data_IF_109110964439
#
_entry.id   IF_109110964439
#
_cell.length_a   1.000
_cell.length_b   1.000
_cell.length_c   1.000
_cell.angle_alpha   90.00
_cell.angle_beta   90.00
_cell.angle_gamma   90.00
#
_symmetry.space_group_name_H-M   'P 1'
#
loop_
_entity.id
_entity.type
_entity.pdbx_description
1 polymer ?
#
# COMPACT_ATOMS: atom_id res chain seq x y z
N UNK A 1 -11.41 0.39 -20.21
CA UNK A 1 -12.29 1.26 -19.22
C UNK A 1 -11.32 2.24 -18.69
N UNK A 2 -11.90 4.13 -18.90
CA UNK A 2 -11.36 5.04 -18.12
C UNK A 2 -11.29 4.35 -16.90
N UNK A 3 -9.53 4.20 -16.65
CA UNK A 3 -9.10 4.18 -15.20
C UNK A 3 -9.54 5.42 -14.42
N UNK A 4 -9.76 5.29 -12.95
CA UNK A 4 -10.21 5.94 -12.29
C UNK A 4 -8.80 6.31 -11.01
N UNK A 5 -8.37 6.68 -10.84
CA UNK A 5 -7.17 6.76 -10.09
C UNK A 5 -7.51 7.06 -8.80
N UNK A 6 -6.94 6.59 -7.72
CA UNK A 6 -7.20 7.10 -6.47
C UNK A 6 -6.35 7.59 -5.50
N UNK A 7 -6.49 7.79 -4.24
CA UNK A 7 -5.58 8.25 -3.73
C UNK A 7 -5.48 7.07 -1.98
N UNK A 8 -5.04 7.34 -1.34
CA UNK A 8 -4.68 6.49 -0.16
C UNK A 8 -3.58 6.57 0.99
N UNK A 9 -3.53 5.86 1.67
CA UNK A 9 -2.33 6.02 2.71
C UNK A 9 -1.99 4.71 3.49
N UNK A 10 -0.86 4.53 3.50
CA UNK A 10 0.09 3.45 4.28
C UNK A 10 0.47 3.70 5.70
N UNK A 11 0.52 2.96 6.61
CA UNK A 11 0.65 3.09 7.98
C UNK A 11 1.41 2.10 8.24
N UNK A 12 2.83 2.69 8.56
CA UNK A 12 3.59 1.84 9.40
C UNK A 12 4.36 2.32 11.04
N UNK A 13 4.61 1.32 11.19
CA UNK A 13 5.20 1.71 12.89
C UNK A 13 6.88 0.87 12.55
N UNK A 14 8.06 2.15 13.21
CA UNK A 14 8.95 1.53 13.54
C UNK A 14 9.34 0.75 14.42
N UNK A 15 9.99 -0.26 14.23
CA UNK A 15 10.23 -1.09 15.37
C UNK A 15 10.88 -0.79 16.49
N UNK A 16 12.04 -0.21 16.31
CA UNK A 16 13.34 0.55 17.20
C UNK A 16 12.72 1.61 17.80
N UNK A 17 12.02 2.69 16.78
CA UNK A 17 11.82 3.90 17.23
C UNK A 17 10.60 4.38 18.02
N UNK A 18 9.74 3.26 17.29
CA UNK A 18 8.10 3.32 17.64
C UNK A 18 7.32 4.25 16.60
N UNK A 19 7.94 5.52 15.65
CA UNK A 19 7.48 6.55 15.04
C UNK A 19 6.63 5.65 13.75
N UNK A 20 5.59 6.38 13.91
CA UNK A 20 4.66 6.44 13.09
C UNK A 20 5.29 7.06 11.75
N UNK A 21 5.03 6.27 10.56
CA UNK A 21 5.16 6.81 8.89
C UNK A 21 4.05 6.21 8.08
N UNK A 22 3.30 7.71 8.18
CA UNK A 22 2.00 7.35 7.18
C UNK A 22 2.80 8.28 5.83
N UNK A 23 2.70 7.09 4.89
CA UNK A 23 2.62 7.56 3.63
C UNK A 23 1.81 7.95 2.32
N UNK A 24 1.33 8.73 2.28
CA UNK A 24 0.80 8.87 0.86
C UNK A 24 0.84 8.06 -0.18
N UNK A 25 -0.04 7.75 -0.91
CA UNK A 25 0.25 6.74 -2.35
C UNK A 25 -1.12 7.51 -2.78
N UNK A 26 -0.59 6.72 -4.26
CA UNK A 26 -1.46 7.40 -5.81
C UNK A 26 -1.56 5.93 -6.67
N UNK A 27 -2.86 5.57 -6.72
CA UNK A 27 -3.47 4.41 -7.48
C UNK A 27 -3.69 4.59 -8.73
N UNK A 28 -3.08 3.78 -10.23
CA UNK A 28 -3.17 4.37 -11.34
C UNK A 28 -4.64 3.77 -11.57
N UNK A 29 -5.34 2.56 -10.81
CA UNK A 29 -6.33 2.43 -11.27
C UNK A 29 -6.09 1.23 -12.63
N UNK A 30 -4.29 0.53 -12.94
CA UNK A 30 -4.27 -0.27 -13.49
C UNK A 30 -3.56 -1.82 -13.37
N UNK A 31 -4.68 -2.34 -14.04
CA UNK A 31 -3.74 -3.98 -13.79
C UNK A 31 -2.33 -4.24 -13.55
N UNK A 32 -2.02 -5.34 -13.05
CA UNK A 32 -0.44 -5.20 -12.50
C UNK A 32 0.60 -3.56 -12.67
N UNK A 33 0.43 -3.14 -12.53
CA UNK A 33 0.81 -1.34 -12.33
C UNK A 33 1.19 -1.66 -11.01
N UNK A 34 2.61 -0.87 -10.90
CA UNK A 34 2.78 -0.49 -9.42
C UNK A 34 2.12 1.12 -8.81
N UNK A 35 1.66 0.84 -7.26
CA UNK A 35 1.26 2.17 -7.10
C UNK A 35 2.67 2.84 -6.71
N UNK A 36 2.51 4.39 -6.69
CA UNK A 36 3.27 5.59 -6.41
C UNK A 36 2.94 5.82 -5.08
N UNK A 37 4.26 6.16 -4.41
CA UNK A 37 4.39 6.39 -3.06
C UNK A 37 4.72 7.95 -2.56
N UNK A 38 4.47 8.89 -1.76
CA UNK A 38 5.02 10.30 -1.93
C UNK A 38 6.34 10.18 -1.22
N UNK A 39 7.45 10.90 -2.44
CA UNK A 39 8.32 11.20 -2.11
C UNK A 39 8.72 12.60 -1.01
N UNK A 40 7.67 13.46 -0.35
CA UNK A 40 7.92 14.58 0.13
C UNK A 40 7.04 15.61 -0.25
N UNK A 41 5.97 15.31 -1.41
CA UNK A 41 5.02 16.32 -1.94
C UNK A 41 4.02 16.29 -1.57
N UNK A 42 4.05 15.06 -1.37
CA UNK A 42 2.31 14.53 -1.81
C UNK A 42 2.13 13.99 -3.09
N UNK A 43 2.08 11.99 -3.21
CA UNK A 43 1.73 11.13 -3.84
C UNK A 43 0.73 12.20 -5.35
N UNK A 44 1.73 11.46 -6.35
CA UNK A 44 1.13 10.82 -7.82
C UNK A 44 1.71 10.37 -8.44
N UNK A 45 0.81 10.18 -9.62
CA UNK A 45 1.82 9.76 -11.05
C UNK A 45 3.05 9.28 -11.31
N UNK A 46 4.06 10.87 -11.23
CA UNK A 46 5.42 10.54 -11.49
C UNK A 46 6.08 10.04 -9.94
N UNK A 47 5.48 10.49 -8.64
CA UNK A 47 5.86 9.76 -7.79
C UNK A 47 6.79 8.29 -7.46
N UNK A 48 7.63 8.25 -6.60
CA UNK A 48 8.33 6.90 -6.15
C UNK A 48 7.46 5.85 -6.78
N UNK A 49 7.57 4.53 -7.04
CA UNK A 49 7.04 3.65 -7.45
C UNK A 49 7.54 2.22 -5.73
N UNK A 50 8.09 3.25 -4.78
CA UNK A 50 8.70 1.74 -3.71
C UNK A 50 8.59 3.65 -2.34
N UNK A 51 8.71 2.78 -1.34
CA UNK A 51 9.10 3.26 -0.20
C UNK A 51 10.29 2.22 0.56
N UNK A 52 10.90 3.36 0.28
CA UNK A 52 12.52 2.56 1.54
C UNK A 52 12.33 2.49 3.02
N UNK A 53 12.46 1.68 3.43
CA UNK A 53 12.45 1.42 4.91
C UNK A 53 13.52 2.01 5.90
N UNK A 54 13.15 3.31 6.21
CA UNK A 54 14.28 3.10 7.31
C UNK A 54 14.88 2.85 8.15
N UNK A 55 14.10 2.07 8.80
CA UNK A 55 14.24 1.55 10.01
C UNK A 55 13.53 -0.18 9.57
N UNK A 56 13.87 -1.07 10.77
CA UNK A 56 12.86 -1.98 10.25
C UNK A 56 11.45 -1.81 10.99
N UNK A 57 10.42 -1.99 10.08
CA UNK A 57 8.65 -1.66 10.13
C UNK A 57 7.95 -2.53 10.49
N UNK A 58 6.97 -2.25 10.66
CA UNK A 58 6.14 -2.91 10.67
C UNK A 58 4.65 -2.41 9.73
N UNK A 59 4.15 -2.82 9.04
CA UNK A 59 2.55 -2.53 8.07
C UNK A 59 1.52 -2.81 9.11
N UNK A 60 0.84 -1.90 9.49
CA UNK A 60 -0.02 -1.81 10.23
C UNK A 60 -1.37 -1.77 9.84
N UNK A 61 -1.37 -0.64 8.75
CA UNK A 61 -2.88 -0.44 8.17
C UNK A 61 -2.58 -0.20 6.53
N UNK A 62 -3.59 -0.15 5.60
CA UNK A 62 -4.16 0.31 4.32
C UNK A 62 -5.09 0.96 4.35
N UNK A 63 -4.99 2.20 3.64
CA UNK A 63 -6.17 3.04 3.63
C UNK A 63 -6.49 3.71 2.03
N UNK A 64 -7.62 3.30 1.39
CA UNK A 64 -7.99 3.82 0.19
C UNK A 64 -9.12 4.13 -0.32
N UNK A 65 -9.67 5.22 -1.02
CA UNK A 65 -10.58 6.28 -1.67
C UNK A 65 -11.09 4.65 -2.95
N UNK A 66 -12.08 3.95 -2.25
CA UNK A 66 -12.53 2.96 -3.31
C UNK A 66 -13.95 3.58 -4.17
N UNK A 67 -14.06 2.53 -5.28
CA UNK A 67 -14.41 3.05 -6.89
C UNK A 67 -13.60 3.03 -7.73
N UNK A 68 -12.16 2.63 -7.76
CA UNK A 68 -11.75 2.10 -8.77
C UNK A 68 -12.38 1.47 -9.42
N UNK A 69 -12.46 1.14 -10.86
CA UNK A 69 -12.86 0.98 -12.19
C UNK A 69 -12.56 -0.79 -12.33
N UNK A 70 -10.80 -0.85 -12.65
CA UNK A 70 -10.08 -1.60 -13.36
C UNK A 70 -9.31 -3.08 -12.39
N UNK A 71 -9.17 -2.32 -10.95
CA UNK A 71 -8.56 -2.75 -9.59
C UNK A 71 -9.38 -2.85 -8.38
N UNK A 72 -8.90 -4.00 -7.71
CA UNK A 72 -9.96 -3.95 -6.38
C UNK A 72 -9.36 -4.14 -5.32
N UNK A 73 -7.77 -4.89 -5.43
CA UNK A 73 -7.04 -4.99 -4.55
C UNK A 73 -5.12 -4.66 -5.11
N UNK A 74 -4.60 -4.50 -3.74
CA UNK A 74 -3.34 -5.08 -3.79
C UNK A 74 -2.61 -5.67 -3.68
N UNK A 75 -2.04 -5.99 -4.01
CA UNK A 75 -0.77 -7.18 -3.47
C UNK A 75 0.72 -6.24 -2.71
N UNK A 76 1.12 -7.27 -1.72
CA UNK A 76 2.57 -6.20 -1.26
C UNK A 76 3.84 -6.70 -1.49
N UNK A 77 4.59 -6.29 -1.95
CA UNK A 77 5.86 -6.82 -2.29
C UNK A 77 7.32 -6.51 -1.63
N UNK A 78 8.38 -7.26 -1.08
CA UNK A 78 9.43 -6.98 -0.77
C UNK A 78 10.42 -6.39 -1.59
N UNK A 79 10.93 -5.51 -2.13
CA UNK A 79 11.10 -5.37 -3.06
C UNK A 79 10.73 -5.77 -4.39
N UNK A 80 11.15 -6.43 -5.78
CA UNK A 80 10.13 -7.38 -6.45
C UNK A 80 9.41 -8.73 -5.90
N UNK A 81 9.50 -9.08 -4.38
CA UNK A 81 9.09 -10.31 -4.35
C UNK A 81 7.70 -9.90 -3.68
N UNK A 82 6.61 -10.96 -3.96
CA UNK A 82 5.28 -10.94 -3.35
C UNK A 82 5.46 -11.60 -2.66
N UNK A 83 4.85 -10.86 -1.19
CA UNK A 83 4.30 -11.37 0.19
C UNK A 83 3.98 -12.82 0.13
N UNK A 84 2.30 -12.79 -0.93
CA UNK A 84 1.38 -13.73 -0.68
C UNK A 84 0.08 -12.78 0.46
N UNK A 85 0.83 -11.49 0.54
CA UNK A 85 -0.60 -10.58 1.43
C UNK A 85 -1.42 -10.07 0.31
N UNK A 86 -2.76 -10.27 0.36
CA UNK A 86 -3.74 -9.32 -0.58
C UNK A 86 -4.12 -8.44 0.45
N UNK A 87 -4.27 -7.14 0.31
CA UNK A 87 -5.54 -6.11 0.71
C UNK A 87 -6.25 -5.66 -0.16
N UNK A 88 -7.21 -6.00 0.11
CA UNK A 88 -8.63 -5.29 -1.13
C UNK A 88 -9.13 -3.81 -0.39
N UNK A 89 -9.40 -3.10 -1.29
CA UNK A 89 -9.90 -1.73 -1.74
C UNK A 89 -10.98 -2.13 -0.59
N UNK A 90 -12.20 -2.32 -0.79
CA UNK A 90 -12.94 -3.45 -0.04
C UNK A 90 -12.73 -3.64 0.97
N UNK A 91 -12.79 -3.81 2.24
CA UNK A 91 -12.96 -5.11 3.40
C UNK A 91 -13.95 -5.68 4.14
N UNK A 92 -15.12 -4.85 3.75
CA UNK A 92 -16.58 -5.26 4.26
C UNK A 92 -16.78 -6.02 3.58
N UNK A 93 -16.52 -7.24 3.70
CA UNK A 93 -16.96 -8.90 2.90
C UNK A 93 -18.12 -9.54 4.03
N UNK A 94 -19.09 -8.49 3.99
CA UNK A 94 -20.14 -9.13 4.70
C UNK A 94 -20.58 -9.18 5.60
N UNK A 95 -19.66 -10.19 6.36
CA UNK A 95 -19.84 -10.84 8.14
C UNK A 95 -18.90 -10.44 9.27
N UNK A 96 -17.64 -9.51 8.84
CA UNK A 96 -16.56 -9.37 9.83
C UNK A 96 -17.01 -8.25 10.01
N UNK A 97 -16.99 -7.16 11.17
CA UNK A 97 -16.95 -6.04 11.61
C UNK A 97 -15.61 -5.57 11.64
N UNK A 98 -14.30 -6.23 11.89
CA UNK A 98 -12.90 -6.04 12.01
C UNK A 98 -11.96 -6.47 11.02
N UNK A 99 -11.37 -5.75 10.59
CA UNK A 99 -10.37 -6.21 9.37
C UNK A 99 -9.59 -6.77 9.53
N UNK A 100 -8.76 -7.88 8.74
CA UNK A 100 -7.72 -8.79 9.35
C UNK A 100 -6.15 -7.99 9.71
N UNK A 101 -5.60 -8.13 10.55
CA UNK A 101 -4.34 -7.01 10.54
C UNK A 101 -3.35 -7.51 10.00
N UNK A 102 -2.41 -6.46 8.90
CA UNK A 102 -1.86 -6.53 7.83
C UNK A 102 -0.74 -7.25 8.54
N UNK A 103 0.24 -6.94 9.42
CA UNK A 103 0.75 -6.89 10.52
C UNK A 103 2.46 -7.77 9.62
N UNK A 104 2.91 -6.95 8.85
CA UNK A 104 3.77 -7.31 7.77
C UNK A 104 5.39 -6.81 8.06
N UNK A 105 6.37 -7.10 8.25
CA UNK A 105 7.11 -6.58 8.97
C UNK A 105 8.41 -6.84 7.64
N UNK A 106 9.05 -5.47 7.75
CA UNK A 106 10.40 -4.99 6.49
C UNK A 106 11.11 -4.58 7.47
N UNK A 107 12.09 -4.86 6.83
CA UNK A 107 14.05 -4.92 7.25
C UNK A 107 14.38 -3.74 6.50
N UNK A 108 15.10 -2.62 7.27
CA UNK A 108 15.90 -1.32 7.10
C UNK A 108 16.40 -1.92 5.55
N UNK A 109 16.04 -0.74 4.68
CA UNK A 109 16.16 -0.61 3.37
C UNK A 109 15.40 -1.44 2.53
N UNK A 110 15.35 -2.42 2.98
CA UNK A 110 13.76 -2.93 2.03
C UNK A 110 12.90 -2.13 1.78
N UNK A 111 12.57 -2.36 0.31
CA UNK A 111 11.59 -1.69 -0.66
C UNK A 111 10.35 -2.53 -0.63
N UNK A 112 9.55 -1.25 0.10
CA UNK A 112 7.71 -1.61 0.03
C UNK A 112 7.18 -1.06 -0.96
N UNK A 113 6.76 -1.99 -2.03
CA UNK A 113 5.68 -1.69 -3.04
C UNK A 113 4.66 -2.30 -2.82
N UNK A 114 4.06 -1.83 -3.84
CA UNK A 114 2.39 -2.18 -4.15
C UNK A 114 2.03 -2.66 -5.43
N UNK A 115 1.85 -3.75 -5.97
CA UNK A 115 1.38 -3.81 -7.18
C UNK A 115 -0.57 -4.17 -7.25
N UNK A 116 -1.30 -3.34 -8.27
CA UNK A 116 -2.19 -3.51 -7.83
C UNK A 116 -3.18 -4.68 -8.77
N UNK A 117 -3.99 -4.96 -8.69
CA UNK A 117 -4.63 -5.78 -9.39
C UNK A 117 -6.26 -6.12 -9.00
N UNK A 118 -6.56 -6.59 -10.42
CA UNK A 118 -8.21 -7.30 -10.15
C UNK A 118 -8.94 -7.81 -9.67
#
# INVERSE_FOLDING_TARGET
MVAAPQYGTIVLQGLRTGRIYNVDAYFSDVVDALSNFDGGGGAGATSPTSFTCPENVLLLDFSIVTGMTDTTKIQVLRGNQPTGDFLRFTQYLTTAPVRSPVRLGFRMGTELRCIQKA
#
